data_IF_568497757270
#
_entry.id   IF_568497757270
#
_cell.length_a   1.000
_cell.length_b   1.000
_cell.length_c   1.000
_cell.angle_alpha   90.00
_cell.angle_beta   90.00
_cell.angle_gamma   90.00
#
_symmetry.space_group_name_H-M   'P 1'
#
loop_
_entity.id
_entity.type
_entity.pdbx_description
1 polymer ?
#
# COMPACT_ATOMS: atom_id res chain seq x y z
N UNK A 1 -58.70 10.26 10.78
CA UNK A 1 -57.83 9.54 12.07
C UNK A 1 -56.77 9.28 11.72
N UNK A 2 -55.72 9.89 12.14
CA UNK A 2 -54.54 9.88 11.81
C UNK A 2 -53.80 8.62 13.07
N UNK A 3 -53.51 7.15 12.65
CA UNK A 3 -52.90 6.28 13.62
C UNK A 3 -51.52 6.77 13.56
N UNK A 4 -51.56 7.22 14.98
CA UNK A 4 -49.94 7.69 15.41
C UNK A 4 -49.57 6.26 15.35
N UNK A 5 -48.67 6.33 14.80
CA UNK A 5 -47.55 4.94 14.30
C UNK A 5 -46.40 4.80 15.43
N UNK A 6 -46.57 4.32 16.45
CA UNK A 6 -45.13 4.40 17.26
C UNK A 6 -44.04 4.43 16.15
N UNK A 7 -42.79 4.79 17.28
CA UNK A 7 -41.25 5.06 16.11
C UNK A 7 -41.15 3.53 16.23
N UNK A 8 -40.69 2.46 16.85
CA UNK A 8 -40.48 1.23 16.95
C UNK A 8 -41.40 0.61 15.73
N UNK A 9 -42.55 0.80 15.69
CA UNK A 9 -43.24 -0.04 14.27
C UNK A 9 -42.78 0.77 13.05
N UNK A 10 -42.83 2.11 12.95
CA UNK A 10 -42.34 2.82 11.38
C UNK A 10 -40.53 2.23 11.37
N UNK A 11 -39.54 2.28 12.19
CA UNK A 11 -38.75 1.57 11.92
C UNK A 11 -38.61 -0.14 11.81
N UNK A 12 -39.44 -0.65 11.83
CA UNK A 12 -39.88 -2.05 12.30
C UNK A 12 -40.11 -2.44 10.10
N UNK A 13 -41.15 -1.40 9.79
CA UNK A 13 -41.39 -1.62 8.23
C UNK A 13 -40.70 -0.74 7.64
N UNK A 14 -39.56 0.25 7.69
CA UNK A 14 -38.14 0.25 6.99
C UNK A 14 -37.36 -0.90 7.39
N UNK A 15 -36.94 -1.51 8.27
CA UNK A 15 -35.98 -3.08 8.34
C UNK A 15 -36.53 -3.72 7.60
N UNK A 16 -37.83 -3.96 7.25
CA UNK A 16 -38.50 -4.96 6.83
C UNK A 16 -38.25 -5.22 5.21
N UNK A 17 -38.43 -3.60 5.13
CA UNK A 17 -38.29 -3.24 3.23
C UNK A 17 -36.64 -3.00 2.49
N UNK A 18 -35.78 -2.73 3.81
CA UNK A 18 -34.33 -3.21 3.58
C UNK A 18 -33.75 -4.45 3.57
N UNK A 19 -33.99 -4.91 4.25
CA UNK A 19 -33.64 -6.76 4.29
C UNK A 19 -34.55 -7.40 2.99
N UNK A 20 -35.78 -7.31 2.66
CA UNK A 20 -36.52 -7.73 0.90
C UNK A 20 -35.65 -6.94 -0.18
N UNK A 21 -35.07 -5.79 0.40
CA UNK A 21 -34.19 -5.16 -1.14
C UNK A 21 -32.81 -5.39 -0.71
N UNK A 22 -31.79 -6.43 0.14
CA UNK A 22 -31.37 -7.26 -0.41
C UNK A 22 -29.71 -6.26 0.41
N UNK A 23 -30.34 -5.32 1.75
CA UNK A 23 -29.53 -4.71 2.83
C UNK A 23 -28.87 -5.71 3.83
N UNK A 24 -27.78 -5.98 3.85
CA UNK A 24 -26.97 -7.15 4.85
C UNK A 24 -27.72 -6.65 6.26
N UNK A 25 -28.18 -8.02 6.75
CA UNK A 25 -29.12 -8.35 8.36
C UNK A 25 -28.41 -7.18 9.42
N UNK A 26 -27.17 -7.06 9.30
CA UNK A 26 -25.97 -6.42 10.60
C UNK A 26 -26.13 -5.13 9.97
N UNK A 27 -26.56 -4.48 8.69
CA UNK A 27 -26.41 -3.17 8.83
C UNK A 27 -28.04 -2.63 8.90
N UNK A 28 -28.78 -3.10 8.26
CA UNK A 28 -30.52 -3.02 8.48
C UNK A 28 -30.63 -3.16 10.03
N UNK A 29 -30.09 -3.83 10.80
CA UNK A 29 -30.42 -3.88 12.21
C UNK A 29 -29.84 -2.35 12.92
N UNK A 30 -28.57 -1.89 12.24
CA UNK A 30 -27.57 -1.08 12.70
C UNK A 30 -28.88 0.13 12.41
N UNK A 31 -29.25 0.24 10.78
CA UNK A 31 -30.09 1.88 10.48
C UNK A 31 -30.86 1.46 11.32
N UNK A 32 -32.11 0.62 11.59
CA UNK A 32 -33.03 0.29 12.25
C UNK A 32 -32.83 1.25 13.60
N UNK A 33 -31.81 0.71 14.58
CA UNK A 33 -31.51 1.62 15.46
C UNK A 33 -31.28 3.02 15.37
N UNK A 34 -30.55 3.53 14.77
CA UNK A 34 -30.38 4.94 14.08
C UNK A 34 -31.56 5.46 14.33
N UNK A 35 -32.40 5.19 12.94
CA UNK A 35 -34.09 5.50 12.58
C UNK A 35 -35.04 5.50 14.09
N UNK A 36 -34.86 4.93 14.48
CA UNK A 36 -35.37 4.40 16.56
C UNK A 36 -35.41 5.55 17.09
N UNK A 37 -33.62 6.06 16.74
CA UNK A 37 -33.78 6.62 18.01
C UNK A 37 -33.79 8.40 17.51
N UNK A 38 -33.98 8.52 15.82
CA UNK A 38 -34.25 10.01 15.63
C UNK A 38 -35.76 10.35 15.53
N UNK A 39 -36.47 9.18 15.69
CA UNK A 39 -38.27 9.21 15.57
C UNK A 39 -38.03 9.48 17.15
N UNK A 40 -37.75 8.81 18.10
CA UNK A 40 -37.50 9.09 19.51
C UNK A 40 -37.76 10.75 19.96
N UNK A 41 -36.55 10.92 19.34
CA UNK A 41 -36.05 12.36 19.78
C UNK A 41 -36.65 13.53 19.34
N UNK A 42 -37.32 13.13 18.05
CA UNK A 42 -38.51 14.03 17.12
C UNK A 42 -39.67 13.81 17.75
N UNK A 43 -39.99 12.78 18.37
CA UNK A 43 -41.71 12.82 19.24
C UNK A 43 -41.19 13.44 20.75
N UNK A 44 -40.52 13.21 21.66
CA UNK A 44 -40.09 13.56 22.66
C UNK A 44 -39.80 15.32 22.54
N UNK A 45 -39.71 16.12 21.53
CA UNK A 45 -39.87 17.22 21.13
C UNK A 45 -41.11 17.77 20.68
N UNK A 46 -42.36 16.60 20.76
CA UNK A 46 -43.74 16.70 19.97
C UNK A 46 -43.77 17.32 18.37
N UNK A 47 -42.68 16.64 17.88
CA UNK A 47 -43.10 16.59 16.36
C UNK A 47 -43.40 15.50 16.19
N UNK A 48 -43.60 15.53 14.50
CA UNK A 48 -44.61 14.19 14.20
C UNK A 48 -43.05 13.69 13.64
N UNK A 49 -43.44 12.03 13.45
CA UNK A 49 -42.53 11.05 12.63
C UNK A 49 -42.41 11.63 11.00
N UNK A 50 -43.02 12.16 10.66
CA UNK A 50 -43.40 12.42 9.13
C UNK A 50 -42.28 13.79 8.89
N UNK A 51 -41.65 14.44 9.80
CA UNK A 51 -40.45 14.79 9.93
C UNK A 51 -39.37 14.39 9.66
N UNK A 52 -39.23 13.39 10.10
CA UNK A 52 -37.59 12.73 10.34
C UNK A 52 -37.92 12.01 8.94
N UNK A 53 -38.54 11.08 8.56
CA UNK A 53 -39.53 10.26 7.30
C UNK A 53 -39.87 10.57 6.13
N UNK A 54 -40.61 11.86 6.70
CA UNK A 54 -41.69 12.62 5.25
C UNK A 54 -42.77 11.75 5.03
N UNK A 55 -43.46 12.36 4.26
CA UNK A 55 -44.60 12.00 3.81
C UNK A 55 -45.16 10.79 3.62
N UNK A 56 -43.49 10.12 2.80
CA UNK A 56 -43.80 8.93 1.96
C UNK A 56 -42.94 7.75 3.15
N UNK A 57 -43.13 7.01 4.00
CA UNK A 57 -42.32 6.02 4.53
C UNK A 57 -41.15 5.21 3.05
N UNK A 58 -42.11 4.73 2.32
CA UNK A 58 -41.51 3.82 1.29
C UNK A 58 -40.01 4.91 0.16
N UNK A 59 -40.79 5.90 -0.25
CA UNK A 59 -39.44 6.47 -0.13
C UNK A 59 -38.08 7.10 0.17
N UNK A 60 -38.80 6.80 1.54
CA UNK A 60 -37.51 6.98 2.90
C UNK A 60 -36.66 5.89 2.58
N UNK A 61 -37.43 5.15 2.94
CA UNK A 61 -36.61 3.99 3.11
C UNK A 61 -35.91 3.17 1.54
N UNK A 62 -36.09 3.58 0.45
CA UNK A 62 -35.12 3.10 -0.84
C UNK A 62 -34.41 3.70 -0.71
N UNK A 63 -34.49 5.57 -0.32
CA UNK A 63 -33.46 6.45 -0.67
C UNK A 63 -32.06 5.97 0.77
N UNK A 64 -31.99 5.43 1.78
CA UNK A 64 -31.09 5.40 2.69
C UNK A 64 -30.87 3.59 2.49
N UNK A 65 -31.49 2.98 1.65
CA UNK A 65 -31.07 1.51 1.22
C UNK A 65 -30.15 1.94 0.07
N UNK A 66 -30.18 3.18 -0.80
CA UNK A 66 -29.76 2.75 -1.86
C UNK A 66 -28.20 3.79 -1.84
N UNK A 67 -27.95 4.71 -0.64
CA UNK A 67 -26.71 5.22 -0.22
C UNK A 67 -26.56 4.24 0.63
N UNK A 68 -26.64 3.49 1.15
CA UNK A 68 -25.77 2.38 1.65
C UNK A 68 -25.19 1.09 0.83
N UNK A 69 -25.79 1.27 -0.20
CA UNK A 69 -25.34 0.32 -1.56
C UNK A 69 -24.41 1.48 -2.35
N UNK A 70 -24.85 2.53 -2.55
CA UNK A 70 -23.48 3.05 -2.81
C UNK A 70 -22.22 3.20 -2.03
N UNK A 71 -22.30 2.97 -0.63
CA UNK A 71 -20.91 3.09 0.20
C UNK A 71 -20.48 1.53 0.16
N UNK A 72 -21.06 1.04 0.15
CA UNK A 72 -20.81 -0.55 -0.31
C UNK A 72 -19.94 -0.76 -1.80
N UNK A 73 -20.32 -0.02 -2.50
CA UNK A 73 -20.20 -0.40 -3.88
C UNK A 73 -18.73 0.54 -4.00
N UNK A 74 -18.48 0.90 -3.26
CA UNK A 74 -17.14 2.48 -3.34
C UNK A 74 -15.91 1.60 -2.48
N UNK A 75 -16.52 0.59 -1.23
CA UNK A 75 -15.45 -0.44 -0.46
C UNK A 75 -14.93 -1.72 -1.38
N UNK A 76 -15.65 -1.88 -2.67
CA UNK A 76 -15.31 -3.12 -3.39
C UNK A 76 -13.85 -2.27 -4.20
N UNK A 77 -12.59 -2.84 -4.68
CA UNK A 77 -12.01 -2.91 -5.40
C UNK A 77 -12.30 -2.15 -6.80
N UNK A 78 -11.99 -1.39 -6.84
CA UNK A 78 -12.28 -0.89 -8.57
C UNK A 78 -11.54 -1.89 -9.76
N UNK A 79 -12.20 -1.37 -11.43
CA UNK A 79 -11.71 -2.18 -11.69
C UNK A 79 -9.88 -2.18 -12.12
N UNK A 80 -9.34 -0.93 -11.89
CA UNK A 80 -7.80 -0.82 -12.05
C UNK A 80 -6.77 -1.20 -10.64
N UNK A 81 -7.91 -1.37 -9.82
CA UNK A 81 -7.14 -1.63 -8.29
C UNK A 81 -7.07 -3.41 -8.90
N UNK A 82 -8.36 -4.08 -9.11
CA UNK A 82 -7.99 -5.78 -9.26
C UNK A 82 -7.19 -5.68 -10.46
N UNK A 83 -7.38 -5.18 -11.63
CA UNK A 83 -6.27 -5.42 -12.45
C UNK A 83 -4.52 -4.89 -12.87
N UNK A 84 -4.34 -3.86 -11.60
CA UNK A 84 -2.98 -3.26 -11.25
C UNK A 84 -2.43 -4.42 -10.56
N UNK A 85 -3.01 -5.37 -10.04
CA UNK A 85 -1.97 -6.65 -9.44
C UNK A 85 -1.44 -6.11 -8.00
N UNK A 86 -1.65 -4.39 -6.85
CA UNK A 86 -1.48 -4.18 -5.97
C UNK A 86 -1.75 -5.08 -4.55
N UNK A 87 -3.03 -5.67 -4.65
CA UNK A 87 -3.65 -6.66 -3.82
C UNK A 87 -2.47 -7.64 -3.87
N UNK A 88 -2.20 -8.20 -5.03
CA UNK A 88 -1.52 -9.64 -4.96
C UNK A 88 -0.51 -9.30 -4.69
N UNK A 89 0.42 -8.46 -5.25
CA UNK A 89 1.58 -7.85 -5.14
C UNK A 89 1.74 -7.34 -3.71
N UNK A 90 0.93 -6.66 -2.78
CA UNK A 90 1.04 -6.61 -0.87
C UNK A 90 0.57 -7.94 -0.36
N UNK A 91 0.02 -9.00 -1.11
CA UNK A 91 0.14 -10.53 -0.26
C UNK A 91 1.07 -11.07 -0.72
N UNK A 92 1.97 -10.93 -1.99
CA UNK A 92 3.18 -11.76 -2.19
C UNK A 92 4.14 -11.25 -1.71
N UNK A 93 4.19 -10.25 -1.25
CA UNK A 93 5.00 -9.39 -0.27
C UNK A 93 5.37 -9.58 1.21
N UNK A 94 3.73 -9.86 1.72
CA UNK A 94 3.75 -10.34 3.11
C UNK A 94 4.25 -11.57 3.74
N UNK A 95 3.87 -13.01 2.45
CA UNK A 95 3.94 -14.14 2.33
C UNK A 95 5.84 -14.06 1.88
N UNK A 96 6.57 -13.43 1.52
CA UNK A 96 7.78 -13.38 1.32
C UNK A 96 8.36 -12.84 2.50
N UNK A 97 7.60 -12.18 3.42
CA UNK A 97 8.23 -11.78 4.55
C UNK A 97 8.52 -12.86 5.72
N UNK A 98 6.82 -13.59 5.91
CA UNK A 98 6.77 -14.36 6.50
C UNK A 98 7.60 -15.94 5.96
N UNK A 99 7.71 -16.04 5.15
CA UNK A 99 8.66 -17.19 4.66
C UNK A 99 10.04 -16.83 4.97
N UNK A 100 10.76 -15.37 5.26
CA UNK A 100 11.79 -15.23 5.38
C UNK A 100 12.00 -15.23 6.96
N UNK A 101 10.66 -14.65 8.04
CA UNK A 101 11.35 -14.67 9.36
C UNK A 101 11.16 -16.31 9.88
N UNK A 102 10.17 -16.98 9.03
CA UNK A 102 9.90 -18.44 9.00
C UNK A 102 11.27 -19.27 8.87
N UNK A 103 12.36 -18.98 7.75
CA UNK A 103 13.38 -19.64 7.52
C UNK A 103 14.72 -19.17 8.52
N UNK A 104 14.79 -18.03 9.51
CA UNK A 104 15.41 -17.39 10.46
C UNK A 104 15.32 -17.83 11.41
N UNK A 105 14.00 -18.51 11.71
CA UNK A 105 13.71 -18.61 13.39
C UNK A 105 13.62 -20.48 12.91
N UNK A 106 13.70 -21.21 12.14
CA UNK A 106 14.26 -22.54 11.97
C UNK A 106 15.82 -22.67 11.82
N UNK A 107 16.13 -22.22 11.01
CA UNK A 107 17.79 -21.89 11.36
C UNK A 107 18.47 -22.09 12.70
N UNK A 108 17.71 -20.61 13.92
CA UNK A 108 18.43 -20.65 15.04
C UNK A 108 17.47 -21.43 15.98
N UNK A 109 16.49 -22.21 15.57
CA UNK A 109 16.12 -23.31 16.11
C UNK A 109 16.67 -24.56 16.11
N UNK A 110 17.56 -24.93 14.98
CA UNK A 110 18.01 -26.12 14.62
C UNK A 110 19.30 -25.91 15.16
N UNK A 111 20.48 -24.60 15.50
CA UNK A 111 21.45 -23.93 15.80
C UNK A 111 21.17 -24.66 17.15
N UNK A 112 20.15 -24.23 17.82
CA UNK A 112 19.68 -24.25 19.54
C UNK A 112 19.66 -25.80 19.13
N UNK A 113 19.06 -26.75 18.87
CA UNK A 113 19.24 -28.15 18.77
C UNK A 113 20.17 -29.21 18.42
N UNK A 114 21.30 -28.59 17.75
CA UNK A 114 22.81 -29.33 17.70
C UNK A 114 23.91 -29.06 18.43
N UNK A 115 23.48 -27.38 18.98
CA UNK A 115 24.58 -26.85 19.80
C UNK A 115 24.28 -26.91 21.47
N UNK A 116 23.46 -27.73 21.60
CA UNK A 116 22.90 -28.13 23.28
C UNK A 116 23.48 -29.53 23.27
N UNK A 117 24.89 -28.98 23.61
CA UNK A 117 25.69 -30.36 23.66
C UNK A 117 27.28 -29.93 23.95
N UNK A 118 27.70 -30.11 24.92
CA UNK A 118 29.36 -29.71 25.11
C UNK A 118 29.85 -28.47 24.95
N UNK A 119 30.61 -27.86 25.91
CA UNK A 119 31.58 -26.34 25.28
C UNK A 119 31.65 -25.52 27.19
N UNK A 120 32.00 -26.14 27.81
CA UNK A 120 32.10 -25.58 28.70
C UNK A 120 33.71 -24.36 29.36
N UNK A 121 33.76 -23.50 28.05
CA UNK A 121 34.38 -22.32 28.00
C UNK A 121 33.60 -21.22 27.26
N UNK A 122 33.80 -20.00 27.99
CA UNK A 122 33.35 -18.63 27.52
C UNK A 122 32.22 -18.19 27.03
N UNK A 123 30.99 -18.74 27.63
CA UNK A 123 30.00 -18.65 26.78
C UNK A 123 29.75 -17.09 27.21
N UNK A 124 30.46 -16.10 28.44
CA UNK A 124 30.08 -14.87 28.82
C UNK A 124 30.52 -14.09 27.59
N UNK A 125 32.13 -14.27 26.73
CA UNK A 125 32.95 -13.54 26.16
C UNK A 125 32.25 -13.53 24.95
N UNK A 126 31.41 -14.91 23.86
CA UNK A 126 30.66 -14.89 22.54
C UNK A 126 29.82 -14.26 23.05
N UNK A 127 28.80 -13.96 24.24
CA UNK A 127 27.38 -13.11 24.51
C UNK A 127 27.79 -11.69 23.94
N UNK A 128 28.88 -11.10 24.84
CA UNK A 128 29.06 -9.47 24.55
C UNK A 128 29.62 -9.75 22.87
N UNK A 129 30.41 -10.71 22.35
CA UNK A 129 30.95 -10.15 21.38
C UNK A 129 29.87 -10.36 19.98
N UNK A 130 28.88 -11.06 19.84
CA UNK A 130 27.86 -11.29 19.07
C UNK A 130 26.93 -10.15 18.88
N UNK A 131 26.31 -9.59 20.02
CA UNK A 131 25.85 -8.28 20.80
C UNK A 131 26.37 -7.42 20.64
N UNK A 132 27.64 -7.02 20.84
CA UNK A 132 28.59 -5.84 20.16
C UNK A 132 28.39 -5.54 18.39
N UNK A 133 28.85 -6.79 17.79
CA UNK A 133 29.19 -6.71 16.61
C UNK A 133 27.56 -6.56 15.95
N UNK A 134 26.27 -7.19 16.39
CA UNK A 134 25.30 -6.78 15.66
C UNK A 134 24.95 -5.89 15.90
N UNK A 135 24.99 -4.66 17.07
CA UNK A 135 24.73 -3.31 17.16
C UNK A 135 25.83 -2.26 16.50
N UNK A 136 27.42 -2.95 16.49
CA UNK A 136 27.89 -2.05 15.08
C UNK A 136 27.26 -2.18 13.55
N UNK A 137 26.86 -3.18 13.65
CA UNK A 137 26.47 -3.54 12.17
C UNK A 137 25.21 -2.44 12.09
N UNK A 138 24.62 -2.64 12.93
CA UNK A 138 23.29 -1.81 12.38
C UNK A 138 23.15 -0.60 12.95
N UNK A 139 24.43 0.21 13.20
CA UNK A 139 24.65 1.61 13.57
C UNK A 139 25.38 1.70 11.85
N UNK A 140 26.53 1.07 11.68
CA UNK A 140 27.58 1.02 10.83
C UNK A 140 26.67 1.47 9.25
N UNK A 141 25.49 0.72 9.52
CA UNK A 141 23.97 0.79 8.33
C UNK A 141 23.50 2.18 8.35
N UNK A 142 23.42 3.09 9.02
CA UNK A 142 22.78 4.68 9.46
C UNK A 142 23.86 4.92 8.53
N UNK A 143 24.98 5.10 8.31
CA UNK A 143 26.21 5.50 8.00
C UNK A 143 26.38 5.11 6.28
N UNK A 144 26.15 3.91 6.20
CA UNK A 144 26.50 3.43 4.69
C UNK A 144 24.89 3.91 3.49
N UNK A 145 23.34 3.77 3.96
CA UNK A 145 22.46 4.39 3.60
C UNK A 145 22.35 2.91 2.41
N UNK A 146 22.61 1.71 2.76
CA UNK A 146 22.84 0.74 1.56
C UNK A 146 22.19 -0.63 1.47
N UNK A 147 21.65 -1.04 3.10
CA UNK A 147 21.47 -2.35 3.30
C UNK A 147 22.61 -3.13 2.98
N UNK A 148 23.61 -3.30 2.70
CA UNK A 148 24.91 -3.83 2.89
C UNK A 148 24.99 -4.39 4.46
N UNK A 149 25.01 -3.71 5.58
CA UNK A 149 25.09 -4.42 6.67
C UNK A 149 24.65 -4.91 7.45
N UNK A 150 23.07 -4.56 6.79
CA UNK A 150 21.96 -5.15 7.67
C UNK A 150 21.85 -6.78 7.77
N UNK A 151 22.31 -7.66 6.49
CA UNK A 151 22.08 -8.94 6.29
C UNK A 151 23.31 -9.84 7.61
N UNK A 152 24.47 -8.72 7.88
CA UNK A 152 25.22 -9.19 8.69
C UNK A 152 25.18 -9.27 9.99
N UNK A 153 24.44 -7.66 10.46
CA UNK A 153 23.35 -7.54 12.00
C UNK A 153 22.23 -8.35 12.25
N UNK A 154 21.95 -8.52 11.08
CA UNK A 154 20.60 -10.13 11.51
C UNK A 154 21.03 -11.24 12.18
N UNK A 155 22.27 -11.78 11.12
CA UNK A 155 23.13 -12.91 11.11
C UNK A 155 23.67 -12.44 13.03
N UNK A 156 24.45 -11.48 13.19
CA UNK A 156 24.79 -11.69 14.35
C UNK A 156 24.19 -11.60 15.87
N UNK A 157 22.69 -10.95 15.61
CA UNK A 157 21.98 -10.69 16.05
C UNK A 157 21.09 -12.27 16.42
N UNK A 158 21.38 -12.92 15.70
CA UNK A 158 20.65 -14.71 15.90
C UNK A 158 21.63 -15.75 16.22
N UNK A 159 22.91 -15.32 16.14
CA UNK A 159 23.80 -15.88 16.88
C UNK A 159 23.93 -15.10 18.46
N UNK A 160 24.15 -13.96 18.56
CA UNK A 160 23.89 -13.39 19.95
C UNK A 160 22.84 -14.02 20.76
N UNK A 161 21.76 -14.25 20.49
CA UNK A 161 20.54 -15.24 20.90
C UNK A 161 20.77 -16.56 20.94
N UNK A 162 21.84 -16.98 20.19
CA UNK A 162 21.91 -18.05 20.40
C UNK A 162 22.76 -18.56 21.92
N UNK A 163 23.67 -17.67 21.75
CA UNK A 163 24.39 -17.37 22.83
C UNK A 163 24.52 -16.81 24.21
N UNK A 164 22.71 -16.19 24.52
CA UNK A 164 22.15 -16.03 25.42
C UNK A 164 21.76 -17.30 25.59
N UNK A 165 21.55 -17.89 24.76
CA UNK A 165 21.12 -19.72 25.32
C UNK A 165 21.95 -20.67 25.97
N UNK A 166 23.45 -20.47 26.10
CA UNK A 166 24.25 -20.95 26.15
C UNK A 166 24.30 -22.36 24.94
N UNK A 167 24.81 -21.79 23.74
CA UNK A 167 24.66 -23.20 22.51
C UNK A 167 26.15 -22.89 22.30
N UNK A 168 26.85 -24.18 21.88
CA UNK A 168 28.45 -23.63 21.58
C UNK A 168 29.05 -22.50 20.52
N UNK A 169 29.80 -22.16 20.56
CA UNK A 169 29.74 -21.46 19.87
C UNK A 169 30.71 -21.55 17.82
N UNK A 170 30.27 -23.06 18.11
CA UNK A 170 30.28 -23.77 16.76
C UNK A 170 29.14 -23.50 15.96
N UNK A 171 27.79 -23.77 16.75
CA UNK A 171 26.14 -23.27 16.31
C UNK A 171 26.34 -22.07 16.03
N UNK A 172 26.83 -21.15 17.10
CA UNK A 172 26.60 -19.99 16.75
C UNK A 172 27.68 -19.11 15.42
N UNK A 173 28.38 -19.32 14.69
CA UNK A 173 29.03 -19.08 13.69
C UNK A 173 28.07 -19.80 12.46
N UNK A 174 27.92 -21.21 12.22
CA UNK A 174 26.88 -21.33 11.77
C UNK A 174 25.57 -20.90 11.31
N UNK A 175 25.11 -20.15 12.39
CA UNK A 175 23.91 -19.31 12.66
C UNK A 175 23.91 -18.01 11.68
N UNK A 176 25.08 -17.51 12.15
CA UNK A 176 25.60 -16.23 12.03
C UNK A 176 25.51 -16.32 10.47
N UNK A 177 26.28 -16.97 9.79
CA UNK A 177 26.61 -17.20 8.41
C UNK A 177 25.35 -17.47 7.10
N UNK A 178 24.65 -18.79 7.88
CA UNK A 178 23.18 -18.61 7.21
C UNK A 178 22.36 -17.81 7.35
N UNK A 179 22.38 -17.19 8.54
CA UNK A 179 20.59 -16.32 8.47
C UNK A 179 21.71 -15.18 7.66
N UNK A 180 22.68 -14.46 7.86
CA UNK A 180 23.48 -13.59 6.88
C UNK A 180 22.75 -13.59 5.27
N UNK A 181 23.39 -14.86 4.46
CA UNK A 181 23.12 -15.47 3.18
C UNK A 181 21.68 -15.30 3.04
N UNK A 182 20.83 -15.77 3.65
CA UNK A 182 19.29 -15.94 3.53
C UNK A 182 19.01 -14.42 3.65
N UNK A 183 19.22 -13.64 4.62
CA UNK A 183 19.17 -12.38 4.58
C UNK A 183 19.77 -10.99 3.66
N UNK A 184 20.80 -11.79 3.06
CA UNK A 184 21.57 -11.25 1.66
C UNK A 184 20.63 -11.51 0.37
N UNK A 185 20.29 -12.67 0.53
CA UNK A 185 19.24 -12.93 -0.79
C UNK A 185 17.77 -12.26 -0.48
N UNK A 186 17.35 -12.34 0.23
CA UNK A 186 16.21 -11.25 0.78
C UNK A 186 15.88 -9.66 0.36
N UNK A 187 17.15 -9.22 0.77
CA UNK A 187 17.62 -7.89 0.52
C UNK A 187 17.76 -7.46 -1.10
N UNK A 188 18.96 -8.57 -1.63
CA UNK A 188 18.82 -8.04 -2.73
C UNK A 188 17.57 -8.72 -3.41
N UNK A 189 16.63 -9.60 -3.46
CA UNK A 189 15.53 -9.49 -4.32
C UNK A 189 14.48 -8.48 -3.90
N UNK A 190 14.34 -7.71 -2.92
CA UNK A 190 13.59 -6.67 -2.54
C UNK A 190 14.06 -5.03 -2.94
N UNK A 191 15.35 -5.22 -2.78
CA UNK A 191 15.69 -3.91 -3.87
C UNK A 191 15.81 -3.57 -5.32
N UNK A 192 15.68 -5.01 -5.92
CA UNK A 192 15.80 -5.28 -7.12
C UNK A 192 14.54 -4.91 -7.69
N UNK A 193 13.13 -5.68 -6.88
CA UNK A 193 12.08 -5.23 -7.41
C UNK A 193 11.79 -3.84 -7.19
N UNK A 194 12.19 -3.38 -7.14
CA UNK A 194 11.92 -1.99 -6.47
C UNK A 194 11.97 -0.86 -7.53
N UNK A 195 13.61 -1.56 -7.67
CA UNK A 195 13.88 -0.68 -8.91
C UNK A 195 13.33 -0.53 -10.41
N UNK A 196 13.05 -1.97 -10.36
CA UNK A 196 11.52 -2.15 -11.03
C UNK A 196 10.43 -1.50 -11.28
N UNK A 197 10.27 -0.98 -10.16
CA UNK A 197 9.40 0.38 -9.93
C UNK A 197 9.39 1.79 -11.28
N UNK A 198 9.76 1.33 -12.53
CA UNK A 198 9.69 2.80 -13.91
C UNK A 198 8.50 3.21 -12.96
N UNK A 199 7.82 4.31 -12.60
CA UNK A 199 6.99 4.99 -12.47
C UNK A 199 5.70 4.29 -13.14
N UNK A 200 5.15 4.17 -11.93
CA UNK A 200 3.46 4.17 -12.66
C UNK A 200 2.84 4.75 -14.12
N UNK A 201 2.41 3.51 -14.92
CA UNK A 201 1.76 4.11 -16.21
C UNK A 201 0.68 4.96 -16.30
N UNK A 202 -0.08 4.90 -14.86
CA UNK A 202 -1.10 5.97 -14.33
C UNK A 202 -0.58 7.44 -14.35
N UNK A 203 0.81 7.91 -13.78
CA UNK A 203 1.28 9.39 -14.18
C UNK A 203 1.42 9.50 -14.91
N UNK A 204 2.14 8.56 -16.26
CA UNK A 204 1.98 8.86 -17.84
C UNK A 204 0.76 8.78 -18.47
N UNK A 205 -0.48 8.64 -18.22
CA UNK A 205 -1.27 9.06 -18.91
C UNK A 205 -2.32 10.71 -18.49
N UNK A 206 -1.87 10.91 -17.26
CA UNK A 206 -2.40 11.95 -16.86
C UNK A 206 -1.83 13.25 -17.83
N UNK A 207 -0.50 13.12 -18.88
CA UNK A 207 0.27 14.19 -19.19
C UNK A 207 -0.13 13.58 -20.92
N UNK A 208 -0.69 12.28 -21.36
CA UNK A 208 -0.84 12.21 -22.91
C UNK A 208 -2.05 13.51 -22.77
N UNK A 209 -1.72 14.09 -24.58
CA UNK A 209 -2.38 15.26 -24.82
C UNK A 209 -2.21 16.50 -23.85
N UNK A 210 -1.40 16.50 -23.32
CA UNK A 210 -1.04 17.83 -22.61
C UNK A 210 -0.03 18.77 -23.68
N UNK A 211 -0.97 19.74 -23.48
CA UNK A 211 0.11 21.15 -24.25
C UNK A 211 1.12 21.35 -23.72
N UNK A 212 2.48 21.38 -24.52
CA UNK A 212 3.67 22.16 -23.65
C UNK A 212 4.48 23.37 -24.38
N UNK A 213 5.36 23.76 -24.29
CA UNK A 213 5.87 24.85 -25.13
C UNK A 213 7.46 24.37 -25.37
N UNK A 214 7.99 24.49 -25.93
CA UNK A 214 9.31 24.35 -26.20
C UNK A 214 10.46 25.26 -25.91
N UNK A 215 11.07 24.85 -25.04
CA UNK A 215 12.22 26.00 -24.07
C UNK A 215 13.72 25.77 -24.91
N UNK A 216 13.71 24.68 -25.29
CA UNK A 216 15.14 24.35 -26.39
C UNK A 216 14.75 23.76 -27.42
N UNK A 217 15.17 23.97 -28.42
CA UNK A 217 14.59 22.90 -30.33
C UNK A 217 15.45 21.55 -29.72
N UNK A 218 14.24 21.03 -29.94
CA UNK A 218 13.82 19.31 -29.86
C UNK A 218 14.69 18.55 -31.28
N UNK A 219 15.63 18.25 -30.98
CA UNK A 219 16.35 17.78 -32.27
C UNK A 219 16.87 16.11 -31.31
N UNK A 220 16.85 15.37 -32.60
CA UNK A 220 16.22 13.75 -32.23
C UNK A 220 17.65 13.49 -32.41
N UNK A 221 18.35 13.70 -33.32
CA UNK A 221 19.79 13.59 -33.72
C UNK A 221 21.14 13.73 -33.10
N UNK A 222 20.54 15.22 -32.31
CA UNK A 222 21.46 15.80 -31.16
C UNK A 222 21.24 15.34 -30.12
N UNK A 223 20.00 14.77 -29.58
CA UNK A 223 19.10 14.45 -28.52
C UNK A 223 19.57 15.39 -27.04
N UNK A 224 18.76 16.83 -27.83
CA UNK A 224 18.47 17.79 -27.23
C UNK A 224 16.97 18.07 -27.44
N UNK A 225 16.44 18.72 -26.25
CA UNK A 225 15.18 18.88 -26.19
C UNK A 225 14.31 18.88 -24.43
N UNK A 226 13.71 20.47 -24.62
CA UNK A 226 13.33 20.61 -23.26
C UNK A 226 11.70 21.21 -23.47
N UNK A 227 10.92 20.85 -22.41
CA UNK A 227 9.42 21.55 -22.72
C UNK A 227 8.86 21.55 -21.75
N UNK A 228 8.18 22.92 -21.57
CA UNK A 228 7.83 23.65 -20.34
C UNK A 228 6.26 22.84 -20.20
N UNK A 229 6.11 21.75 -19.40
CA UNK A 229 4.59 21.53 -18.81
C UNK A 229 3.89 22.15 -17.86
N UNK A 230 2.43 23.12 -18.36
CA UNK A 230 2.42 23.52 -16.53
C UNK A 230 3.49 24.12 -16.14
N UNK A 231 4.30 24.34 -15.05
CA UNK A 231 4.73 24.42 -14.30
C UNK A 231 5.92 24.06 -14.34
N UNK A 232 6.22 22.74 -14.90
CA UNK A 232 7.85 22.39 -14.94
C UNK A 232 8.33 21.40 -16.53
N UNK A 233 9.68 21.64 -16.03
CA UNK A 233 10.67 21.39 -16.99
C UNK A 233 11.00 19.68 -17.48
N UNK A 234 10.94 19.62 -18.39
CA UNK A 234 10.99 18.10 -18.76
C UNK A 234 11.38 18.02 -20.65
N UNK A 235 12.45 17.13 -19.96
CA UNK A 235 13.20 16.23 -21.38
C UNK A 235 11.97 15.47 -22.32
N UNK A 236 12.42 16.47 -24.05
CA UNK A 236 11.36 15.96 -25.09
C UNK A 236 12.07 15.65 -26.12
N UNK A 237 11.64 14.84 -26.91
CA UNK A 237 12.00 14.69 -28.00
C UNK A 237 11.08 14.44 -29.27
N UNK A 238 11.34 14.44 -30.54
CA UNK A 238 10.11 14.14 -31.88
C UNK A 238 10.41 13.09 -32.19
N UNK A 239 9.29 12.55 -33.40
CA UNK A 239 9.68 11.39 -34.01
C UNK A 239 9.49 12.38 -35.20
N UNK A 240 9.45 13.14 -35.81
CA UNK A 240 9.63 14.23 -36.44
C UNK A 240 10.41 15.03 -37.19
N UNK A 241 10.24 16.00 -37.80
CA UNK A 241 11.16 17.61 -37.31
C UNK A 241 11.39 17.90 -36.64
N UNK A 242 12.70 18.36 -36.75
CA UNK A 242 13.03 19.55 -35.77
C UNK A 242 11.92 20.36 -35.22
N UNK A 243 11.46 20.80 -33.87
CA UNK A 243 10.63 21.70 -33.61
C UNK A 243 11.64 22.57 -32.77
N UNK A 244 11.61 24.33 -33.00
CA UNK A 244 11.78 25.09 -32.46
C UNK A 244 11.67 25.70 -31.32
N UNK A 245 12.19 26.26 -30.72
CA UNK A 245 12.13 26.78 -29.14
C UNK A 245 11.05 28.03 -29.67
N UNK A 246 10.35 27.76 -28.35
CA UNK A 246 8.80 28.48 -28.58
C UNK A 246 7.58 28.08 -28.84
N UNK A 247 7.66 27.06 -30.39
CA UNK A 247 6.41 25.96 -30.65
C UNK A 247 5.79 25.14 -29.21
N UNK A 248 4.51 25.78 -29.61
CA UNK A 248 3.51 25.13 -28.67
C UNK A 248 3.79 23.47 -28.88
N UNK A 249 3.85 22.35 -28.12
CA UNK A 249 3.94 20.71 -28.32
C UNK A 249 2.87 20.55 -27.84
N UNK A 250 2.49 19.07 -28.10
CA UNK A 250 1.43 18.26 -27.76
C UNK A 250 2.15 16.34 -27.56
N UNK A 251 1.92 16.00 -25.91
CA UNK A 251 2.63 15.00 -25.53
C UNK A 251 1.54 13.92 -26.56
N UNK A 252 2.34 13.50 -27.30
CA UNK A 252 1.91 12.14 -27.90
C UNK A 252 1.88 10.77 -26.71
N UNK A 253 3.10 10.57 -26.50
CA UNK A 253 4.06 9.57 -25.73
C UNK A 253 4.83 9.83 -24.38
N UNK A 254 5.24 9.10 -23.69
CA UNK A 254 5.84 9.34 -22.44
C UNK A 254 6.97 7.94 -22.43
N UNK A 255 8.59 8.11 -22.71
CA UNK A 255 9.11 7.20 -22.89
C UNK A 255 10.00 7.12 -21.53
N UNK A 256 10.08 6.40 -20.46
CA UNK A 256 10.98 6.58 -19.32
C UNK A 256 10.63 8.34 -18.54
N UNK A 257 12.05 8.57 -18.82
CA UNK A 257 12.09 10.17 -18.27
C UNK A 257 11.93 11.15 -19.32
N UNK A 258 11.40 11.00 -20.34
CA UNK A 258 11.70 11.51 -21.82
C UNK A 258 9.98 11.63 -22.35
N UNK A 259 9.84 12.90 -22.83
CA UNK A 259 8.48 13.20 -23.55
C UNK A 259 8.25 13.19 -24.73
N UNK A 260 7.67 12.22 -25.56
CA UNK A 260 7.82 12.39 -26.87
C UNK A 260 6.52 12.99 -27.46
N UNK A 261 6.61 14.42 -28.29
CA UNK A 261 5.72 15.31 -28.61
C UNK A 261 5.66 15.42 -30.15
N UNK A 262 4.92 16.24 -30.50
CA UNK A 262 4.76 16.43 -32.01
C UNK A 262 3.97 17.56 -31.75
N UNK A 263 4.08 19.04 -32.94
CA UNK A 263 3.71 20.17 -32.77
C UNK A 263 2.01 20.29 -32.67
N UNK A 264 1.42 20.99 -31.85
CA UNK A 264 0.17 21.29 -31.99
C UNK A 264 -0.21 22.41 -32.69
N UNK A 265 -0.96 21.86 -34.10
CA UNK A 265 -1.99 22.85 -35.16
C UNK A 265 -3.27 22.54 -34.29
N UNK A 266 -3.50 23.93 -33.88
CA UNK A 266 -4.13 24.07 -33.19
C UNK A 266 -5.61 23.86 -33.79
N UNK A 267 -6.41 22.82 -33.80
CA UNK A 267 -7.76 22.46 -33.86
C UNK A 267 -8.24 22.38 -32.28
#
# INVERSE_FOLDING_TARGET
MSTDRSATELAADCERYWLETRVPRKTAGEMRAELEQHLDEAMSEGKAPSTVVGPDVATFAEAWASEQRSRTSGDLPSWQEVKSGVAEQKRNARLSLLAYLVGVAAVTGFGYWIGKGDGGMDFEVWRWVWTILAVVMLIGEIFTAGFFLLPFGVGAGAAALLAWFEVGPAAQWITFFVVSIISLFYVRRFVHHQDDHEPTPVASNRHLNAKAIVLESIDPAAGTGMVRMESEKWRATTEGEVIESGVPVKVVRITGSRLVVTEDDGS
#
